data_IF_649995524717
#
_entry.id   IF_649995524717
#
_cell.length_a   1.000
_cell.length_b   1.000
_cell.length_c   1.000
_cell.angle_alpha   90.00
_cell.angle_beta   90.00
_cell.angle_gamma   90.00
#
_symmetry.space_group_name_H-M   'P 1'
#
loop_
_entity.id
_entity.type
_entity.pdbx_description
1 polymer ?
#
# COMPACT_ATOMS: atom_id res chain seq x y z
N UNK A 1 -6.91 -6.39 -19.72
CA UNK A 1 -7.04 -4.83 -19.61
C UNK A 1 -6.30 -4.44 -20.13
N UNK A 2 -6.30 -2.91 -21.13
CA UNK A 2 -5.53 -1.51 -21.59
C UNK A 2 -4.76 -0.89 -20.32
N UNK A 3 -3.74 -1.21 -20.71
CA UNK A 3 -3.16 0.00 -19.69
C UNK A 3 -2.39 0.99 -20.56
N UNK A 4 -2.76 2.28 -20.54
CA UNK A 4 -2.16 3.70 -20.75
C UNK A 4 -1.29 4.51 -20.17
N UNK A 5 0.14 4.93 -20.83
CA UNK A 5 0.45 5.37 -20.01
C UNK A 5 0.69 6.70 -20.30
N UNK A 6 0.18 7.27 -19.09
CA UNK A 6 -0.56 8.98 -19.56
C UNK A 6 0.55 9.99 -19.25
N UNK A 7 1.51 9.70 -18.55
CA UNK A 7 2.80 10.56 -18.06
C UNK A 7 4.00 9.78 -18.12
N UNK A 8 4.73 9.68 -18.92
CA UNK A 8 6.59 9.32 -18.44
C UNK A 8 7.06 9.37 -17.37
N UNK A 9 7.17 11.52 -17.20
CA UNK A 9 7.93 11.67 -16.09
C UNK A 9 6.97 12.98 -15.55
N UNK A 10 6.26 12.24 -14.76
CA UNK A 10 5.97 13.24 -13.20
C UNK A 10 6.96 14.25 -13.22
N UNK A 11 6.66 15.68 -12.68
CA UNK A 11 7.77 16.80 -11.80
C UNK A 11 8.40 16.18 -10.89
N UNK A 12 7.51 15.74 -9.86
CA UNK A 12 7.92 15.17 -9.02
C UNK A 12 9.00 14.01 -9.03
N UNK A 13 9.93 13.87 -8.16
CA UNK A 13 11.43 13.19 -8.05
C UNK A 13 10.83 11.60 -8.26
N UNK A 14 11.38 10.75 -8.88
CA UNK A 14 10.82 9.02 -9.05
C UNK A 14 11.26 8.48 -7.84
N UNK A 15 10.13 7.86 -7.57
CA UNK A 15 9.79 7.17 -6.14
C UNK A 15 9.26 5.78 -5.71
N UNK A 16 9.89 4.84 -4.91
CA UNK A 16 9.22 3.96 -4.52
C UNK A 16 8.31 4.21 -3.03
N UNK A 17 6.96 3.77 -2.76
CA UNK A 17 6.28 4.06 -1.34
C UNK A 17 5.36 5.14 -1.48
N UNK A 18 5.50 5.71 -2.73
CA UNK A 18 4.62 7.15 -2.88
C UNK A 18 3.65 6.46 -1.97
N UNK A 19 2.56 7.79 -0.93
CA UNK A 19 1.07 7.59 -0.42
C UNK A 19 0.45 8.74 -0.97
N UNK A 20 -0.67 8.76 -0.79
CA UNK A 20 -1.65 9.54 -1.18
C UNK A 20 -3.26 9.26 -1.10
N UNK A 21 -3.67 10.04 -2.51
CA UNK A 21 -5.16 9.23 -2.04
C UNK A 21 -6.22 10.02 -3.07
N UNK A 22 -7.50 10.73 -2.63
CA UNK A 22 -8.33 11.83 -3.77
C UNK A 22 -8.89 12.60 -2.69
N UNK A 23 -8.58 14.07 -3.04
CA UNK A 23 -9.48 15.14 -2.44
C UNK A 23 -9.29 15.75 -3.29
N UNK A 24 -10.73 16.54 -2.94
CA UNK A 24 -11.63 17.61 -3.68
C UNK A 24 -11.53 17.11 -5.20
N UNK A 25 -11.57 16.48 -5.83
CA UNK A 25 -11.15 15.87 -7.62
C UNK A 25 -10.01 16.22 -8.01
N UNK A 26 -8.59 16.05 -6.67
CA UNK A 26 -7.48 16.02 -7.56
C UNK A 26 -6.93 15.05 -7.00
N UNK A 27 -5.43 14.19 -7.17
CA UNK A 27 -5.18 13.26 -6.68
C UNK A 27 -4.06 13.36 -6.18
N UNK A 28 -3.78 13.18 -5.27
CA UNK A 28 -1.96 13.52 -4.55
C UNK A 28 -0.93 12.58 -4.43
N UNK A 29 0.24 12.97 -4.39
CA UNK A 29 1.25 12.04 -3.83
C UNK A 29 2.04 12.98 -3.40
N UNK A 30 2.70 12.12 -2.16
CA UNK A 30 3.16 12.84 -1.31
C UNK A 30 4.23 11.18 -0.74
N UNK A 31 5.44 11.73 0.27
CA UNK A 31 6.22 10.95 0.84
C UNK A 31 7.18 10.02 -0.59
N UNK A 32 7.59 8.86 0.06
CA UNK A 32 8.56 8.18 -0.45
C UNK A 32 9.64 7.99 -0.32
N UNK A 33 10.29 7.02 -0.92
CA UNK A 33 11.98 7.27 -1.07
C UNK A 33 12.83 6.64 -2.99
N UNK A 34 13.83 7.62 -2.87
CA UNK A 34 14.60 7.19 -4.18
C UNK A 34 15.90 6.82 -3.85
N UNK A 35 16.38 5.36 -4.65
CA UNK A 35 17.64 4.77 -3.81
C UNK A 35 17.82 4.37 -2.80
N UNK A 36 19.04 4.32 -2.11
CA UNK A 36 19.37 4.54 -0.91
C UNK A 36 19.54 5.70 0.55
N UNK A 37 19.32 6.78 -0.23
CA UNK A 37 19.66 7.47 0.26
C UNK A 37 18.35 9.10 0.35
N UNK A 38 17.70 9.25 -0.32
CA UNK A 38 16.60 10.02 -0.76
C UNK A 38 15.09 9.85 0.09
N UNK A 39 14.69 10.22 0.87
CA UNK A 39 13.39 10.26 1.67
C UNK A 39 12.73 11.41 1.00
N UNK A 40 11.10 11.56 0.98
CA UNK A 40 10.82 13.03 0.49
C UNK A 40 9.73 13.41 1.34
N UNK A 41 9.79 14.77 1.66
CA UNK A 41 8.42 15.38 2.04
C UNK A 41 7.83 16.42 1.83
N UNK A 42 7.53 16.00 0.45
CA UNK A 42 6.96 17.10 -0.92
C UNK A 42 5.42 16.59 -1.01
N UNK A 43 4.17 17.39 -1.17
CA UNK A 43 3.02 16.92 -1.74
C UNK A 43 2.93 17.69 -3.28
N UNK A 44 1.99 17.17 -4.05
CA UNK A 44 1.77 17.00 -5.14
C UNK A 44 0.37 16.56 -5.56
N UNK A 45 -0.05 17.11 -6.33
CA UNK A 45 -1.42 16.91 -6.71
C UNK A 45 -1.75 17.21 -8.39
N UNK A 46 -2.62 16.70 -8.69
CA UNK A 46 -3.31 16.95 -10.07
C UNK A 46 -4.44 16.32 -10.13
N UNK A 47 -4.88 17.12 -11.25
CA UNK A 47 -6.81 16.83 -11.23
C UNK A 47 -6.85 15.92 -12.23
N UNK A 48 -6.12 15.41 -13.28
CA UNK A 48 -5.80 14.40 -14.18
C UNK A 48 -4.85 13.78 -14.41
N UNK A 49 -3.81 13.62 -13.59
CA UNK A 49 -2.65 12.75 -13.26
C UNK A 49 -1.93 13.13 -14.28
N UNK A 50 -2.03 13.99 -14.87
CA UNK A 50 -1.25 14.71 -16.33
C UNK A 50 -0.19 16.09 -15.83
N UNK A 51 -1.12 17.14 -15.37
CA UNK A 51 -1.04 18.37 -14.61
C UNK A 51 -0.83 18.28 -13.40
N UNK A 52 0.07 18.39 -13.21
CA UNK A 52 1.05 18.39 -11.87
C UNK A 52 1.12 19.39 -11.03
N UNK A 53 0.68 20.30 -9.70
CA UNK A 53 1.73 21.17 -8.78
C UNK A 53 1.73 20.75 -7.60
N UNK A 54 3.05 21.12 -7.10
CA UNK A 54 3.53 20.99 -6.19
C UNK A 54 3.19 21.75 -5.03
N UNK A 55 2.23 21.41 -4.19
CA UNK A 55 1.33 21.89 -2.76
C UNK A 55 2.33 22.12 -1.77
N UNK A 56 3.30 21.79 -1.18
CA UNK A 56 4.20 21.84 -0.42
C UNK A 56 5.37 21.41 -0.79
N UNK A 57 6.83 22.00 -0.75
CA UNK A 57 7.66 21.47 -1.23
C UNK A 57 8.75 20.66 0.20
N UNK A 58 8.05 21.03 1.25
CA UNK A 58 8.66 20.48 2.74
C UNK A 58 7.34 20.78 3.78
N UNK A 59 6.87 19.22 3.95
CA UNK A 59 6.25 19.45 5.13
C UNK A 59 6.49 19.12 6.41
N UNK A 60 5.69 19.94 7.60
CA UNK A 60 5.87 19.99 8.88
C UNK A 60 6.29 18.34 9.15
N UNK A 61 5.82 16.97 8.74
CA UNK A 61 6.05 15.88 9.34
C UNK A 61 7.67 14.99 9.20
N UNK A 62 8.29 16.48 7.47
CA UNK A 62 9.78 15.64 7.77
C UNK A 62 9.40 14.74 6.68
N UNK A 63 10.88 14.20 6.58
CA UNK A 63 10.97 13.33 5.32
C UNK A 63 10.47 11.59 5.89
N UNK A 64 9.79 10.93 4.85
CA UNK A 64 9.19 9.59 5.15
C UNK A 64 9.01 9.14 3.83
N UNK A 65 9.03 7.46 4.41
CA UNK A 65 8.83 6.44 3.19
C UNK A 65 8.44 5.02 4.36
N UNK A 66 7.56 4.69 3.99
CA UNK A 66 6.54 4.10 4.62
C UNK A 66 5.57 4.00 5.58
N UNK A 67 5.13 5.44 5.60
CA UNK A 67 3.64 6.08 6.40
C UNK A 67 2.49 5.80 5.29
N UNK A 68 1.53 5.39 6.35
CA UNK A 68 0.01 5.45 5.50
C UNK A 68 -0.42 7.16 5.57
N UNK A 69 -0.96 6.61 4.53
CA UNK A 69 -1.60 8.31 4.34
C UNK A 69 -3.70 7.66 4.14
N UNK A 70 -4.09 8.67 4.57
CA UNK A 70 -5.67 8.26 4.69
C UNK A 70 -6.03 9.90 4.52
N UNK A 71 -7.20 9.38 3.44
CA UNK A 71 -8.06 11.16 3.47
C UNK A 71 -9.88 10.87 4.22
N UNK A 72 -10.08 11.38 5.14
CA UNK A 72 -11.23 11.17 5.71
C UNK A 72 -11.72 12.27 5.41
N UNK A 73 -13.27 12.49 4.92
CA UNK A 73 -14.44 13.84 5.13
C UNK A 73 -13.23 15.02 5.06
N UNK A 74 -12.23 15.11 4.12
CA UNK A 74 -11.63 16.34 3.75
C UNK A 74 -10.06 16.60 4.27
N UNK A 75 -9.75 15.93 5.33
CA UNK A 75 -8.59 15.73 6.62
C UNK A 75 -7.61 14.61 5.61
N UNK A 76 -6.31 15.07 5.37
CA UNK A 76 -5.52 14.44 5.09
C UNK A 76 -4.53 13.91 6.36
N UNK A 77 -4.64 12.62 6.54
CA UNK A 77 -4.16 12.05 7.94
C UNK A 77 -2.69 11.14 7.81
N UNK A 78 -1.74 11.56 8.32
CA UNK A 78 -0.13 10.68 7.84
C UNK A 78 0.19 10.13 9.23
N UNK A 79 0.61 8.62 9.20
CA UNK A 79 0.53 7.97 10.57
C UNK A 79 2.07 7.43 9.80
N UNK A 80 2.92 7.46 11.02
CA UNK A 80 4.13 7.04 11.32
C UNK A 80 4.89 7.04 9.97
N UNK A 81 5.76 5.63 9.88
CA UNK A 81 6.73 5.60 8.88
C UNK A 81 8.18 5.60 9.21
N UNK A 82 9.33 5.80 8.54
CA UNK A 82 10.53 5.81 8.83
C UNK A 82 11.28 6.84 8.11
N UNK A 83 12.19 7.61 8.26
CA UNK A 83 13.22 8.28 7.69
C UNK A 83 14.55 6.97 7.25
N UNK A 84 15.71 7.40 6.90
CA UNK A 84 16.57 6.38 6.47
C UNK A 84 17.36 6.05 8.27
N UNK A 85 17.15 6.24 9.33
CA UNK A 85 17.49 6.39 10.80
C UNK A 85 16.58 6.00 11.69
N UNK A 86 15.59 6.52 12.03
CA UNK A 86 14.25 6.89 12.56
C UNK A 86 12.76 6.56 12.64
N UNK A 87 12.23 5.26 13.03
CA UNK A 87 10.86 4.93 12.59
C UNK A 87 10.04 6.46 13.74
N UNK A 88 8.51 6.49 13.56
CA UNK A 88 8.08 7.22 13.96
C UNK A 88 6.56 6.41 14.45
N UNK A 89 5.98 6.89 15.50
CA UNK A 89 4.70 6.57 15.74
C UNK A 89 3.97 7.73 16.11
N UNK A 90 3.77 8.85 15.55
CA UNK A 90 3.20 10.00 15.27
C UNK A 90 2.20 10.37 14.59
N UNK A 91 1.39 10.69 14.64
CA UNK A 91 0.35 11.25 13.78
C UNK A 91 0.20 12.36 13.45
N UNK A 92 -0.08 12.98 12.08
CA UNK A 92 -0.13 14.24 11.44
C UNK A 92 -1.33 14.70 10.50
N UNK A 93 -1.83 15.64 10.81
CA UNK A 93 -3.33 16.35 9.54
C UNK A 93 -2.78 17.19 8.95
N UNK A 94 -3.92 17.44 7.90
CA UNK A 94 -4.09 18.74 7.11
C UNK A 94 -5.41 18.58 6.97
N UNK A 95 -5.83 19.69 6.50
CA UNK A 95 -7.34 20.25 6.48
C UNK A 95 -7.21 21.21 5.36
N UNK A 96 -6.05 21.38 4.76
CA UNK A 96 -5.84 22.62 4.05
C UNK A 96 -5.29 21.97 2.60
N UNK A 97 -5.71 20.84 2.07
CA UNK A 97 -5.23 20.10 1.35
C UNK A 97 -3.80 19.90 0.99
N UNK A 98 -2.70 19.63 1.75
CA UNK A 98 -1.18 18.96 2.35
C UNK A 98 -0.77 20.71 2.39
N UNK A 99 -1.16 21.44 2.47
CA UNK A 99 -0.14 22.91 2.34
C UNK A 99 0.29 22.98 3.89
N UNK A 100 -0.38 22.60 4.40
CA UNK A 100 0.02 22.73 6.25
C UNK A 100 -0.83 21.27 6.81
N UNK A 101 0.15 21.11 7.95
CA UNK A 101 0.20 19.85 8.81
C UNK A 101 0.43 20.15 10.68
N UNK A 102 -0.56 19.96 11.14
CA UNK A 102 -0.24 19.62 12.47
C UNK A 102 -0.41 18.43 12.83
N UNK A 103 0.76 18.49 14.05
CA UNK A 103 0.92 16.81 14.72
C UNK A 103 -0.28 16.81 15.77
N UNK A 104 -0.99 15.89 15.62
CA UNK A 104 -2.08 15.74 16.80
C UNK A 104 -1.63 14.70 17.46
N UNK A 105 -0.80 13.74 17.22
CA UNK A 105 -0.34 12.33 17.84
C UNK A 105 1.14 12.51 18.22
N UNK A 106 2.16 12.46 19.14
CA UNK A 106 3.03 12.74 19.08
C UNK A 106 3.67 11.44 19.53
N UNK A 107 3.66 10.59 20.25
CA UNK A 107 3.55 9.10 20.98
C UNK A 107 2.38 8.22 20.94
N UNK A 108 2.12 7.45 19.67
CA UNK A 108 1.08 6.62 20.36
C UNK A 108 1.19 5.55 20.47
N UNK A 109 0.46 5.07 21.12
CA UNK A 109 0.71 3.94 21.78
C UNK A 109 1.35 2.35 21.68
N UNK A 110 0.66 2.57 20.03
CA UNK A 110 0.92 1.23 18.91
C UNK A 110 2.59 1.30 18.43
N UNK A 111 3.81 2.10 19.36
CA UNK A 111 5.06 2.33 19.22
C UNK A 111 5.26 2.21 17.66
N UNK A 112 6.80 2.98 17.45
CA UNK A 112 7.34 3.04 16.24
C UNK A 112 7.30 2.07 15.26
N UNK A 113 6.93 2.23 14.28
CA UNK A 113 6.33 1.40 13.00
C UNK A 113 6.57 1.96 11.74
N UNK A 114 7.01 1.03 10.81
CA UNK A 114 7.07 1.39 9.33
C UNK A 114 6.00 -0.10 8.37
N UNK A 115 5.70 0.09 7.38
CA UNK A 115 5.24 -0.70 6.46
C UNK A 115 3.84 -1.36 6.94
N UNK A 116 3.24 -0.66 8.02
CA UNK A 116 1.77 -0.75 8.20
C UNK A 116 1.01 -0.88 7.22
N UNK A 117 -0.57 -1.19 7.94
CA UNK A 117 -1.75 -0.56 6.83
C UNK A 117 -2.74 0.22 7.71
N UNK A 118 -2.64 1.19 7.30
CA UNK A 118 -4.16 1.71 8.06
C UNK A 118 -5.80 1.82 7.03
N UNK A 119 -6.63 1.91 7.67
CA UNK A 119 -8.17 1.45 7.04
C UNK A 119 -8.73 2.30 7.57
N UNK A 120 -9.56 3.25 6.96
CA UNK A 120 -11.12 3.58 7.14
C UNK A 120 -11.93 2.83 7.16
N UNK A 121 -12.84 2.15 8.42
CA UNK A 121 -13.83 1.80 8.48
C UNK A 121 -15.31 2.29 9.02
N UNK A 122 -16.12 2.68 8.37
CA UNK A 122 -17.25 3.85 8.82
C UNK A 122 -16.58 4.86 9.35
N UNK A 123 -16.74 5.26 11.02
CA UNK A 123 -15.88 6.76 11.67
C UNK A 123 -14.77 5.98 12.31
N UNK A 124 -13.90 4.92 11.89
CA UNK A 124 -12.87 4.85 12.74
C UNK A 124 -11.91 4.50 11.76
N UNK A 125 -10.36 4.72 12.08
CA UNK A 125 -8.98 4.49 11.45
C UNK A 125 -8.37 3.28 12.40
N UNK A 126 -8.25 2.44 11.40
CA UNK A 126 -8.15 1.09 11.77
C UNK A 126 -6.17 0.94 11.60
N UNK A 127 -5.43 0.58 12.80
CA UNK A 127 -4.08 0.62 12.26
C UNK A 127 -3.49 -1.31 12.35
N UNK A 128 -2.22 -2.01 11.50
CA UNK A 128 -2.46 -3.16 10.98
C UNK A 128 -1.39 -3.62 11.22
N UNK A 129 -0.66 -4.30 11.92
CA UNK A 129 0.72 -4.78 11.21
C UNK A 129 2.08 -3.76 11.56
N UNK A 130 2.60 -4.18 10.67
CA UNK A 130 4.15 -3.20 10.31
C UNK A 130 5.53 -3.92 11.24
N UNK A 131 6.28 -3.17 10.85
CA UNK A 131 7.63 -4.02 11.65
C UNK A 131 8.29 -2.58 11.94
N UNK A 132 9.07 -2.63 13.20
CA UNK A 132 10.26 -1.48 13.76
C UNK A 132 11.65 -2.81 13.35
N UNK A 133 12.61 -1.92 13.06
CA UNK A 133 14.27 -2.28 13.06
C UNK A 133 14.18 -3.42 11.49
N UNK A 134 14.99 -2.18 11.10
CA UNK A 134 16.00 -2.89 9.36
C UNK A 134 16.26 -4.57 9.48
N UNK A 135 17.43 -4.26 10.59
CA UNK A 135 18.31 -5.36 11.34
C UNK A 135 17.16 -7.01 11.59
N UNK A 136 16.65 -7.12 13.41
CA UNK A 136 16.00 -7.51 13.32
C UNK A 136 14.23 -7.02 13.98
N UNK A 137 13.43 -7.61 12.39
CA UNK A 137 12.39 -6.95 11.77
C UNK A 137 11.42 -7.72 13.61
N UNK A 138 10.87 -6.44 14.32
CA UNK A 138 9.99 -7.08 15.05
C UNK A 138 8.33 -6.63 14.40
N UNK A 139 7.50 -7.78 14.26
CA UNK A 139 6.37 -7.99 13.39
C UNK A 139 5.56 -7.21 14.44
N UNK A 140 4.15 -6.96 14.22
CA UNK A 140 3.41 -6.70 15.06
C UNK A 140 1.87 -7.28 14.75
N UNK A 141 1.35 -7.95 15.72
CA UNK A 141 0.29 -9.14 15.67
C UNK A 141 -0.66 -8.34 15.97
N UNK A 142 -1.07 -6.73 15.89
CA UNK A 142 -2.00 -6.12 16.59
C UNK A 142 -2.57 -5.22 15.77
N UNK A 143 -4.52 -4.97 16.01
CA UNK A 143 -4.98 -3.90 15.56
C UNK A 143 -5.58 -2.99 16.57
N UNK A 144 -4.64 -1.61 16.30
CA UNK A 144 -5.46 -0.55 17.17
C UNK A 144 -6.66 0.32 16.27
N UNK A 145 -7.33 0.75 16.59
CA UNK A 145 -8.98 1.65 15.76
C UNK A 145 -8.36 3.47 16.76
N UNK A 146 -8.61 3.71 15.93
CA UNK A 146 -8.99 5.77 16.36
C UNK A 146 -10.46 5.58 16.23
N UNK A 147 -11.15 6.19 17.01
CA UNK A 147 -12.20 7.01 16.74
C UNK A 147 -12.24 8.59 16.20
N UNK A 148 -11.03 8.74 16.34
CA UNK A 148 -10.57 10.79 15.99
C UNK A 148 -9.44 10.88 15.06
N UNK A 149 -9.34 10.00 13.80
CA UNK A 149 -8.83 10.32 12.81
C UNK A 149 -6.85 9.57 13.35
N UNK A 150 -6.53 9.32 14.72
CA UNK A 150 -5.21 8.96 15.02
C UNK A 150 -4.91 9.87 16.13
N UNK A 151 -5.79 10.81 16.61
CA UNK A 151 -5.52 11.62 17.89
C UNK A 151 -5.36 10.74 19.29
N UNK A 152 -6.75 9.55 19.41
CA UNK A 152 -6.30 8.68 20.22
C UNK A 152 -6.57 7.49 19.69
N UNK A 153 -5.88 6.41 20.90
CA UNK A 153 -5.98 4.52 20.01
C UNK A 153 -6.05 3.91 20.72
N UNK A 154 -6.82 2.74 20.69
CA UNK A 154 -7.01 1.66 21.96
C UNK A 154 -6.36 0.76 20.58
N UNK A 155 -5.90 -0.10 21.83
CA UNK A 155 -5.64 -1.44 21.34
C UNK A 155 -6.94 -2.27 21.23
N UNK A 156 -7.36 -2.82 19.87
CA UNK A 156 -8.66 -3.42 19.23
C UNK A 156 -9.05 -4.90 19.84
N UNK A 157 -7.31 -5.60 19.33
CA UNK A 157 -7.29 -6.90 18.77
C UNK A 157 -5.65 -7.51 19.16
N UNK A 158 -5.43 -8.33 19.74
CA UNK A 158 -4.62 -9.22 19.20
C UNK A 158 -4.28 -10.19 17.97
N UNK A 159 -3.83 -9.93 17.43
CA UNK A 159 -4.14 -10.53 15.95
C UNK A 159 -3.54 -11.95 15.73
N UNK A 160 -3.85 -13.05 15.04
CA UNK A 160 -2.97 -14.22 15.13
C UNK A 160 -1.70 -14.08 14.77
N UNK A 161 -0.47 -14.36 15.03
CA UNK A 161 0.90 -14.34 15.16
C UNK A 161 1.27 -14.00 13.53
N UNK A 162 0.72 -15.37 12.78
CA UNK A 162 0.89 -14.94 11.09
C UNK A 162 0.47 -14.06 10.76
N UNK A 163 -0.51 -13.10 11.12
CA UNK A 163 -0.89 -11.59 10.56
C UNK A 163 0.07 -10.27 10.84
N UNK A 164 1.12 -10.81 12.09
CA UNK A 164 2.05 -10.07 12.25
C UNK A 164 2.60 -9.60 10.67
N UNK A 165 2.74 -8.85 10.31
CA UNK A 165 3.43 -8.21 9.23
C UNK A 165 3.39 -7.19 8.51
N UNK A 166 4.46 -6.67 7.47
CA UNK A 166 4.56 -5.42 6.86
C UNK A 166 4.33 -5.74 4.79
N UNK A 167 3.71 -4.68 4.67
CA UNK A 167 3.47 -4.69 3.04
C UNK A 167 2.55 -5.67 2.72
N UNK A 168 1.10 -6.13 3.76
CA UNK A 168 0.39 -6.44 3.45
C UNK A 168 -0.56 -5.37 3.23
N UNK A 169 -2.07 -5.93 2.66
CA UNK A 169 -3.17 -5.01 2.16
C UNK A 169 -4.12 -5.26 2.86
N UNK A 170 -5.05 -4.69 3.49
CA UNK A 170 -6.74 -4.69 4.41
C UNK A 170 -7.77 -3.60 3.59
N UNK A 171 -8.68 -4.13 2.99
CA UNK A 171 -9.36 -3.33 2.29
C UNK A 171 -10.98 -4.35 3.09
N UNK A 172 -12.05 -3.35 2.59
CA UNK A 172 -13.39 -3.69 3.42
C UNK A 172 -14.43 -3.55 2.20
N UNK A 173 -15.30 -4.56 2.13
CA UNK A 173 -16.73 -4.51 1.55
C UNK A 173 -18.00 -4.86 2.03
N UNK A 174 -18.51 -4.61 1.97
CA UNK A 174 -20.07 -4.37 2.92
C UNK A 174 -19.76 -4.54 4.52
N UNK A 175 -18.46 -3.62 4.76
CA UNK A 175 -18.31 -3.69 6.71
C UNK A 175 -17.54 -4.62 6.90
N UNK A 176 -17.17 -5.28 5.81
CA UNK A 176 -16.47 -6.66 6.02
C UNK A 176 -14.96 -6.96 6.01
N UNK A 177 -14.18 -6.81 6.63
CA UNK A 177 -12.29 -6.36 6.18
C UNK A 177 -12.25 -7.62 5.89
N UNK A 178 -10.87 -7.46 4.86
CA UNK A 178 -10.26 -8.59 4.15
C UNK A 178 -9.06 -8.27 3.77
N UNK A 179 -8.01 -8.69 5.16
CA UNK A 179 -6.67 -9.14 5.53
C UNK A 179 -5.51 -9.91 4.34
N UNK A 180 -4.92 -9.22 3.69
CA UNK A 180 -4.38 -10.46 2.20
C UNK A 180 -2.67 -9.81 2.52
N UNK A 181 -1.97 -11.16 2.05
CA UNK A 181 -0.56 -11.18 1.54
C UNK A 181 0.28 -10.68 2.46
N UNK A 182 1.79 -9.66 2.06
CA UNK A 182 2.58 -9.09 3.25
C UNK A 182 3.82 -9.94 3.01
N UNK A 183 4.49 -9.61 4.10
CA UNK A 183 5.83 -10.40 5.08
C UNK A 183 5.88 -10.52 6.84
N UNK A 184 5.93 -11.38 6.37
CA UNK A 184 6.31 -12.23 8.05
C UNK A 184 7.78 -13.18 8.40
N UNK A 185 8.28 -12.63 9.21
CA UNK A 185 9.39 -13.50 9.89
C UNK A 185 10.77 -13.31 8.54
N UNK A 186 11.89 -12.72 8.21
CA UNK A 186 12.70 -12.43 7.99
C UNK A 186 14.05 -12.88 9.12
N UNK A 187 14.58 -14.15 8.97
CA UNK A 187 15.87 -13.91 9.56
C UNK A 187 16.87 -13.52 8.67
N UNK A 188 17.46 -12.40 8.81
CA UNK A 188 18.44 -12.22 8.21
C UNK A 188 19.77 -12.54 7.65
N UNK A 189 20.13 -13.93 8.00
CA UNK A 189 21.02 -15.17 7.40
C UNK A 189 20.09 -16.41 6.66
N UNK A 190 18.99 -16.68 6.50
CA UNK A 190 18.66 -17.62 5.98
C UNK A 190 18.38 -17.68 4.50
N UNK A 191 18.89 -18.33 3.56
CA UNK A 191 18.52 -17.86 2.31
C UNK A 191 17.33 -18.68 1.59
N UNK A 192 16.35 -18.70 2.63
CA UNK A 192 14.90 -19.20 1.99
C UNK A 192 14.10 -18.16 2.71
N UNK A 193 13.83 -16.97 1.40
CA UNK A 193 12.59 -16.21 1.52
C UNK A 193 11.48 -15.90 1.63
N UNK A 194 10.71 -17.23 2.43
CA UNK A 194 9.47 -17.47 2.78
C UNK A 194 8.92 -17.10 3.60
N UNK A 195 9.02 -15.67 3.24
CA UNK A 195 8.09 -14.87 4.63
C UNK A 195 6.53 -14.46 3.97
N UNK A 196 6.57 -13.96 2.14
CA UNK A 196 5.54 -14.00 1.66
C UNK A 196 4.55 -14.49 1.69
N UNK A 197 3.24 -13.97 1.92
CA UNK A 197 2.19 -14.47 1.53
C UNK A 197 1.24 -14.49 1.00
N UNK A 198 0.13 -15.40 0.51
CA UNK A 198 -0.67 -15.14 -0.21
C UNK A 198 -2.17 -15.75 0.33
N UNK A 199 -2.10 -15.96 2.01
CA UNK A 199 -3.79 -15.59 2.80
C UNK A 199 -4.52 -14.40 2.54
N UNK A 200 -5.67 -14.94 2.53
CA UNK A 200 -7.18 -14.10 2.78
C UNK A 200 -7.32 -14.38 4.14
N UNK A 201 -7.49 -13.19 4.70
CA UNK A 201 -8.08 -13.56 6.28
C UNK A 201 -9.60 -12.58 6.24
N UNK A 202 -11.08 -13.21 6.66
CA UNK A 202 -11.75 -12.15 7.33
C UNK A 202 -11.85 -12.00 8.62
N UNK A 203 -12.56 -10.94 8.60
CA UNK A 203 -13.05 -10.12 9.71
C UNK A 203 -14.99 -9.64 9.33
N UNK A 204 -15.87 -9.76 10.53
CA UNK A 204 -17.08 -9.42 10.48
C UNK A 204 -17.46 -8.46 11.48
N UNK A 205 -16.73 -8.58 12.70
CA UNK A 205 -16.67 -7.55 13.65
C UNK A 205 -15.75 -6.90 13.99
N UNK A 206 -15.41 -6.06 12.70
CA UNK A 206 -14.62 -4.80 12.70
C UNK A 206 -13.26 -5.34 13.24
N UNK A 207 -12.72 -6.60 13.14
CA UNK A 207 -11.51 -6.62 13.50
C UNK A 207 -11.31 -7.22 14.41
N UNK A 208 -12.01 -7.69 15.42
CA UNK A 208 -11.79 -8.14 16.82
C UNK A 208 -12.27 -9.86 16.54
N UNK A 209 -12.27 -10.32 15.71
CA UNK A 209 -11.92 -11.88 15.16
C UNK A 209 -11.25 -11.97 13.68
N UNK A 210 -10.94 -12.89 13.46
CA UNK A 210 -10.43 -13.26 12.12
C UNK A 210 -10.31 -15.09 11.50
N UNK A 211 -10.99 -15.12 10.64
CA UNK A 211 -11.39 -16.69 10.49
C UNK A 211 -10.15 -16.22 8.79
N UNK A 212 -9.23 -17.52 8.72
CA UNK A 212 -8.62 -18.08 7.76
C UNK A 212 -9.77 -18.45 6.59
N UNK A 213 -10.02 -17.53 5.09
CA UNK A 213 -10.47 -18.01 4.13
C UNK A 213 -9.61 -18.75 3.28
N UNK A 214 -8.27 -19.22 3.01
CA UNK A 214 -7.74 -19.62 2.45
C UNK A 214 -6.81 -19.08 1.55
N UNK A 215 -5.71 -19.36 1.00
CA UNK A 215 -4.86 -19.09 0.46
C UNK A 215 -5.34 -18.77 -1.48
N UNK A 216 -5.11 -17.32 -1.82
CA UNK A 216 -5.50 -16.84 -3.19
C UNK A 216 -4.57 -17.66 -4.23
N UNK A 217 -4.85 -17.44 -5.26
CA UNK A 217 -3.93 -18.43 -6.68
C UNK A 217 -2.82 -17.79 -6.85
N UNK A 218 -2.67 -16.07 -6.92
CA UNK A 218 -1.66 -15.37 -7.42
C UNK A 218 -0.64 -16.05 -6.19
N UNK A 219 0.85 -15.51 -6.88
CA UNK A 219 2.00 -16.24 -5.94
C UNK A 219 2.10 -15.06 -4.87
N UNK A 220 2.71 -15.75 -3.64
CA UNK A 220 2.53 -14.55 -2.15
C UNK A 220 3.26 -13.55 -2.92
N UNK A 221 3.35 -12.85 -2.00
CA UNK A 221 3.59 -11.33 -2.88
C UNK A 221 3.74 -9.81 -1.24
N UNK A 222 4.47 -9.23 -1.43
CA UNK A 222 4.53 -7.80 -0.72
C UNK A 222 4.82 -6.76 -1.02
N UNK A 223 4.07 -5.41 -0.74
CA UNK A 223 4.43 -4.05 -1.80
C UNK A 223 3.66 -4.35 -2.72
N UNK A 224 2.57 -5.34 -2.94
CA UNK A 224 1.36 -4.88 -3.79
C UNK A 224 0.71 -4.23 -3.04
N UNK A 225 -0.17 -3.62 -4.09
CA UNK A 225 -1.58 -2.64 -3.60
C UNK A 225 -3.20 -3.48 -3.90
N UNK A 226 -3.83 -3.24 -2.99
CA UNK A 226 -5.64 -3.70 -3.42
C UNK A 226 -5.78 -2.58 -3.19
N UNK A 227 -7.79 -2.51 -3.99
CA UNK A 227 -8.59 -1.80 -3.60
C UNK A 227 -9.64 -2.45 -4.16
N UNK A 228 -10.89 -1.84 -3.98
CA UNK A 228 -12.00 -1.85 -4.03
C UNK A 228 -12.94 -0.67 -5.23
N UNK A 229 -13.60 -1.49 -6.42
CA UNK A 229 -14.48 -1.14 -7.27
C UNK A 229 -15.65 -1.67 -7.42
N UNK A 230 -16.92 -1.03 -7.15
CA UNK A 230 -18.41 -2.04 -7.29
C UNK A 230 -18.69 -3.12 -6.47
N UNK A 231 -17.64 -3.05 -5.73
CA UNK A 231 -17.74 -4.67 -3.98
C UNK A 231 -16.73 -5.86 -5.06
N UNK A 232 -15.94 -5.40 -5.83
CA UNK A 232 -14.79 -6.45 -6.53
C UNK A 232 -13.33 -5.93 -5.97
N UNK A 233 -12.69 -6.89 -5.35
CA UNK A 233 -11.33 -6.23 -4.68
C UNK A 233 -10.21 -6.41 -6.11
N UNK A 234 -9.53 -5.66 -6.28
CA UNK A 234 -8.51 -6.17 -7.42
C UNK A 234 -7.30 -5.79 -6.12
N UNK A 235 -6.07 -6.62 -6.90
CA UNK A 235 -5.25 -7.07 -6.29
C UNK A 235 -3.67 -6.63 -6.94
N UNK A 236 -2.66 -5.65 -7.22
CA UNK A 236 -2.32 -5.62 -8.05
C UNK A 236 -0.53 -5.34 -7.94
N UNK A 237 -0.20 -6.40 -9.10
CA UNK A 237 1.86 -5.86 -8.77
C UNK A 237 2.50 -6.78 -7.02
N UNK A 238 3.55 -5.59 -7.24
CA UNK A 238 4.22 -6.57 -5.74
C UNK A 238 5.30 -7.55 -5.99
N UNK A 239 6.06 -7.66 -4.66
CA UNK A 239 7.41 -8.17 -5.04
C UNK A 239 6.65 -10.06 -5.13
N UNK A 240 7.33 -10.12 -5.50
CA UNK A 240 6.87 -11.58 -5.45
C UNK A 240 8.16 -12.79 -5.91
N UNK A 241 8.57 -13.70 -5.44
CA UNK A 241 9.60 -14.69 -5.36
C UNK A 241 9.79 -15.44 -7.35
N UNK A 242 10.83 -15.63 -7.66
CA UNK A 242 11.41 -16.20 -8.82
C UNK A 242 11.09 -17.69 -8.79
N UNK A 243 11.11 -18.23 -9.92
CA UNK A 243 10.69 -19.76 -9.45
C UNK A 243 12.84 -20.55 -8.76
N UNK A 244 12.06 -21.67 -8.26
CA UNK A 244 13.40 -22.51 -7.45
C UNK A 244 14.23 -22.38 -8.36
N UNK A 245 14.86 -22.32 -9.47
CA UNK A 245 15.96 -22.64 -10.02
C UNK A 245 16.65 -21.29 -9.93
N UNK A 246 16.22 -20.06 -9.45
CA UNK A 246 16.36 -18.79 -9.56
C UNK A 246 16.25 -18.25 -8.26
N UNK A 247 16.40 -18.71 -7.12
CA UNK A 247 16.25 -18.58 -5.99
C UNK A 247 16.59 -17.12 -5.17
N UNK A 248 17.33 -16.88 -5.74
CA UNK A 248 18.22 -14.99 -5.55
C UNK A 248 17.54 -13.88 -6.43
N UNK A 249 16.44 -14.47 -7.29
CA UNK A 249 15.89 -13.28 -8.11
C UNK A 249 14.72 -12.89 -7.39
N UNK A 250 14.35 -11.51 -7.17
CA UNK A 250 13.03 -11.50 -6.73
C UNK A 250 12.47 -10.44 -8.02
N UNK A 251 11.17 -10.81 -8.28
CA UNK A 251 10.64 -10.74 -9.51
C UNK A 251 9.68 -9.29 -9.14
N UNK A 252 9.15 -8.47 -9.99
CA UNK A 252 8.02 -7.70 -9.52
C UNK A 252 6.61 -7.99 -10.55
N UNK A 253 5.59 -8.19 -9.74
CA UNK A 253 4.44 -8.63 -10.52
C UNK A 253 3.49 -7.58 -11.44
N UNK A 254 3.30 -8.23 -12.02
CA UNK A 254 2.70 -7.52 -13.41
C UNK A 254 1.48 -7.89 -13.56
N UNK A 255 0.50 -8.23 -12.79
CA UNK A 255 -0.80 -9.11 -13.09
C UNK A 255 -1.62 -8.53 -12.44
N UNK A 256 -2.66 -8.65 -12.35
CA UNK A 256 -4.08 -8.05 -11.91
C UNK A 256 -4.97 -9.13 -11.73
N UNK A 257 -5.47 -8.77 -10.26
CA UNK A 257 -6.51 -10.01 -10.49
C UNK A 257 -7.12 -9.60 -9.73
N UNK A 258 -8.57 -10.17 -9.99
CA UNK A 258 -9.99 -9.64 -8.99
C UNK A 258 -10.91 -10.60 -8.41
N UNK A 259 -11.62 -10.88 -7.10
CA UNK A 259 -12.46 -11.10 -6.42
C UNK A 259 -13.56 -10.05 -6.27
N UNK A 260 -14.84 -11.05 -6.57
CA UNK A 260 -16.07 -10.58 -5.61
C UNK A 260 -16.04 -11.24 -4.33
N UNK A 261 -16.25 -11.04 -3.20
CA UNK A 261 -16.03 -11.95 -1.87
C UNK A 261 -17.44 -12.13 -1.77
N UNK A 262 -18.83 -11.23 -1.74
CA UNK A 262 -20.23 -11.04 -1.89
C UNK A 262 -20.48 -12.42 -2.96
N UNK A 263 -20.42 -12.41 -4.33
CA UNK A 263 -20.43 -12.81 -5.06
C UNK A 263 -20.58 -14.90 -4.86
N UNK A 264 -19.09 -14.53 -4.66
CA UNK A 264 -18.40 -16.18 -3.93
C UNK A 264 -18.97 -16.49 -2.94
N UNK A 265 -19.49 -15.70 -2.04
CA UNK A 265 -19.32 -16.25 -0.73
C UNK A 265 -17.86 -16.73 0.16
N UNK A 266 -17.32 -15.86 -0.23
CA UNK A 266 -15.62 -15.62 0.25
C UNK A 266 -15.17 -17.10 -0.03
N UNK A 267 -15.20 -17.33 -1.26
CA UNK A 267 -14.53 -19.00 -1.86
C UNK A 267 -13.66 -17.94 -2.92
N UNK A 268 -12.28 -18.73 -2.11
CA UNK A 268 -10.93 -18.75 -3.18
C UNK A 268 -11.04 -18.97 -4.32
N UNK A 269 -11.84 -19.94 -4.88
CA UNK A 269 -11.86 -20.23 -6.27
C UNK A 269 -12.47 -19.31 -6.81
N UNK A 270 -13.16 -18.36 -6.26
CA UNK A 270 -13.50 -16.91 -6.68
C UNK A 270 -12.43 -15.93 -7.16
N UNK A 271 -11.37 -15.59 -7.06
CA UNK A 271 -10.18 -15.22 -7.69
C UNK A 271 -9.88 -15.44 -9.27
N UNK A 272 -10.01 -14.37 -10.25
CA UNK A 272 -9.54 -14.20 -11.35
C UNK A 272 -8.64 -13.40 -12.00
N UNK A 273 -7.65 -14.12 -12.57
CA UNK A 273 -7.01 -13.07 -12.98
C UNK A 273 -7.26 -12.26 -14.38
N UNK A 274 -7.25 -10.66 -14.08
CA UNK A 274 -7.74 -10.04 -14.65
C UNK A 274 -7.22 -10.08 -15.88
N UNK A 275 -5.80 -9.51 -15.54
CA UNK A 275 -4.76 -9.21 -16.94
C UNK A 275 -3.10 -9.79 -16.30
N UNK A 276 -2.37 -10.12 -16.82
CA UNK A 276 -0.75 -10.52 -16.98
C UNK A 276 0.14 -9.84 -17.57
N UNK A 277 -0.44 -8.49 -18.03
CA UNK A 277 0.24 -7.46 -19.08
C UNK A 277 0.89 -6.20 -18.56
N UNK A 278 0.19 -5.87 -17.00
CA UNK A 278 -0.14 -4.78 -16.40
C UNK A 278 1.12 -3.79 -16.50
N UNK A 279 0.91 -2.55 -17.27
CA UNK A 279 1.89 -1.67 -17.54
C UNK A 279 2.43 -1.57 -18.87
N UNK A 280 2.53 -3.12 -19.66
CA UNK A 280 2.52 -3.08 -20.56
C UNK A 280 3.76 -4.20 -20.69
N UNK A 281 4.09 -4.85 -19.67
CA UNK A 281 4.75 -6.09 -19.82
C UNK A 281 4.67 -7.09 -20.84
N UNK A 282 5.60 -7.81 -21.33
CA UNK A 282 5.88 -8.04 -22.45
C UNK A 282 6.02 -7.72 -24.10
N UNK A 283 5.56 -6.00 -24.01
CA UNK A 283 5.49 -5.69 -24.91
C UNK A 283 6.97 -4.53 -25.02
N UNK A 284 7.20 -4.47 -26.50
CA UNK A 284 8.65 -3.24 -26.81
C UNK A 284 7.84 -1.86 -25.58
N UNK A 285 8.89 -1.71 -24.95
CA UNK A 285 8.91 -0.66 -24.22
C UNK A 285 7.81 -0.44 -23.34
N UNK A 286 7.51 -1.99 -22.73
CA UNK A 286 6.76 -1.78 -21.44
C UNK A 286 7.10 -2.34 -20.31
N UNK A 287 6.81 -2.30 -18.92
CA UNK A 287 7.76 -2.81 -17.77
C UNK A 287 7.39 -4.23 -17.51
N UNK A 288 8.54 -4.26 -16.35
CA UNK A 288 8.39 -6.06 -16.52
C UNK A 288 7.03 -6.43 -14.96
N UNK A 289 6.72 -5.19 -14.19
CA UNK A 289 5.50 -5.03 -13.13
C UNK A 289 6.22 -3.83 -12.19
N UNK A 290 5.69 -3.89 -11.29
CA UNK A 290 5.86 -3.06 -10.01
C UNK A 290 5.37 -3.26 -8.92
N UNK A 291 6.32 -2.89 -7.46
CA UNK A 291 5.96 -3.00 -6.38
C UNK A 291 6.05 -1.69 -5.44
N UNK A 292 5.49 -1.36 -4.49
CA UNK A 292 5.49 0.16 -3.70
C UNK A 292 5.22 0.81 -4.00
N UNK A 293 3.82 0.87 -5.37
CA UNK A 293 3.72 2.26 -6.15
C UNK A 293 2.32 3.06 -5.36
N UNK A 294 1.63 3.90 -5.73
CA UNK A 294 0.14 4.16 -4.98
C UNK A 294 -0.83 3.71 -6.04
N UNK A 295 -1.56 2.97 -5.44
CA UNK A 295 -2.79 2.61 -6.32
C UNK A 295 -4.06 3.18 -5.95
N UNK A 296 -4.73 3.96 -7.21
CA UNK A 296 -6.40 4.96 -6.66
C UNK A 296 -7.48 4.15 -8.46
N UNK A 297 -8.28 4.19 -7.46
CA UNK A 297 -9.74 3.87 -8.70
C UNK A 297 -10.20 5.36 -8.62
N UNK A 298 -10.88 5.95 -10.19
CA UNK A 298 -11.15 6.51 -10.19
C UNK A 298 -12.23 6.80 -11.43
N UNK A 299 -13.17 7.22 -11.90
CA UNK A 299 -14.26 6.91 -12.82
C UNK A 299 -13.92 5.41 -13.66
N UNK A 300 -14.33 4.44 -12.94
CA UNK A 300 -13.91 3.13 -13.01
C UNK A 300 -12.61 2.56 -14.31
N UNK A 301 -11.37 3.44 -13.83
CA UNK A 301 -10.05 2.93 -13.83
C UNK A 301 -9.33 2.99 -12.34
N UNK A 302 -8.43 1.91 -13.00
CA UNK A 302 -7.27 1.91 -12.09
C UNK A 302 -6.43 2.45 -12.54
N UNK A 303 -5.34 3.71 -11.67
CA UNK A 303 -4.82 4.94 -11.69
C UNK A 303 -3.41 3.83 -10.83
N UNK A 304 -1.97 4.04 -11.31
CA UNK A 304 -1.18 4.33 -10.76
C UNK A 304 0.46 5.07 -10.77
N UNK A 305 0.70 5.42 -9.59
CA UNK A 305 1.54 6.48 -9.49
C UNK A 305 2.88 5.56 -9.07
N UNK A 306 4.37 6.07 -9.61
CA UNK A 306 5.52 5.92 -9.16
C UNK A 306 5.62 4.33 -9.28
N UNK A 307 6.27 4.12 -7.78
CA UNK A 307 6.90 2.47 -7.78
C UNK A 307 8.35 2.31 -8.02
N UNK A 308 8.64 0.89 -7.33
CA UNK A 308 9.80 0.35 -7.71
C UNK A 308 9.73 -0.61 -8.96
N UNK A 309 10.37 -0.23 -9.87
CA UNK A 309 10.68 -0.84 -11.42
C UNK A 309 11.24 -2.07 -11.64
N UNK A 310 12.47 -1.95 -10.54
CA UNK A 310 13.49 -3.13 -10.57
C UNK A 310 14.26 -3.67 -9.19
N UNK A 311 14.46 -4.75 -9.24
CA UNK A 311 14.72 -5.89 -7.83
C UNK A 311 16.25 -5.70 -7.89
N UNK A 312 17.18 -5.04 -8.25
CA UNK A 312 17.98 -4.94 -8.80
C UNK A 312 18.82 -3.50 -8.78
N UNK A 313 20.05 -3.46 -7.71
CA UNK A 313 20.67 -2.17 -7.23
C UNK A 313 21.40 -1.60 -8.76
N UNK A 314 21.20 -0.81 -8.89
CA UNK A 314 20.87 0.79 -7.91
C UNK A 314 19.61 0.67 -8.24
N UNK A 315 18.07 0.44 -7.67
CA UNK A 315 17.05 0.31 -7.65
C UNK A 315 15.98 1.45 -8.69
N UNK A 316 15.82 1.32 -9.73
CA UNK A 316 15.21 2.53 -10.79
C UNK A 316 13.90 2.36 -9.81
N UNK A 317 13.25 3.71 -9.40
CA UNK A 317 12.14 4.06 -8.97
C UNK A 317 11.42 4.98 -10.48
N UNK A 318 10.29 4.75 -10.64
CA UNK A 318 8.96 5.73 -11.62
C UNK A 318 8.83 6.52 -10.89
N UNK A 319 8.19 7.44 -11.78
CA UNK A 319 7.65 8.93 -11.58
C UNK A 319 6.53 8.83 -12.71
N UNK A 320 6.19 8.00 -13.49
CA UNK A 320 5.22 7.91 -14.25
C UNK A 320 3.48 7.85 -13.79
N UNK A 321 2.96 7.66 -14.52
CA UNK A 321 1.11 7.61 -14.27
C UNK A 321 1.15 6.70 -15.01
N UNK A 322 -0.54 6.01 -15.26
CA UNK A 322 -0.82 4.53 -15.75
C UNK A 322 -1.85 4.40 -15.38
N UNK A 323 -3.10 4.41 -16.51
CA UNK A 323 -4.23 4.10 -16.56
C UNK A 323 -4.84 2.78 -16.84
N UNK A 324 -5.66 2.52 -16.52
CA UNK A 324 -6.50 0.98 -17.12
C UNK A 324 -7.90 1.30 -16.83
N UNK A 325 -8.56 0.57 -17.88
CA UNK A 325 -10.66 0.72 -17.63
C UNK A 325 -10.24 -0.63 -16.59
N UNK A 326 -10.89 -0.58 -15.63
CA UNK A 326 -11.86 -1.65 -15.38
C UNK A 326 -12.65 -2.28 -16.25
N UNK A 327 -12.40 -3.95 -15.79
CA UNK A 327 -13.26 -4.97 -16.65
C UNK A 327 -14.97 -4.60 -16.46
N UNK A 328 -15.62 -4.48 -17.66
CA UNK A 328 -17.00 -4.30 -17.42
C UNK A 328 -17.56 -5.73 -16.71
N UNK A 329 -17.92 -5.46 -15.55
CA UNK A 329 -19.04 -6.23 -14.63
C UNK A 329 -19.78 -7.29 -15.64
#
# INVERSE_FOLDING_TARGET
MRWDRLLDRAPWKARAMPRGGQLDGFFYVLTGRAGTGTVFSDVWRSPDGVQWEQVTAKAEWGKRCYPEVEIVDGVMVLVAGQDLRTFHNDVWHSTDGGRTWEQVCTDAPWGVRAGHHTHVLGDELLLFGGARNSVNRIFYPELWASPDLGETWELRAQLPTDMGRAGMQVVSVDDVLYFMGGDHDRPVFQASWDGRRNDVWRSTDRGVTWELLGHAPWTPRTGHQAVVADGVVYVVGGHVRGPRDQRWRQYLAHDVWAWDPVASGGSMAGWRLVDDTAWGAGTPGGQEGKSDFLLEVRDGKLWTFGGDREVLSPWPQDRDVWVADLPSS
#
